data_IF_795847225955
#
_entry.id   IF_795847225955
#
_cell.length_a   1.000
_cell.length_b   1.000
_cell.length_c   1.000
_cell.angle_alpha   90.00
_cell.angle_beta   90.00
_cell.angle_gamma   90.00
#
_symmetry.space_group_name_H-M   'P 1'
#
loop_
_entity.id
_entity.type
_entity.pdbx_description
1 polymer ?
#
# COMPACT_ATOMS: atom_id res chain seq x y z
N UNK A 1 13.57 47.27 -44.33
CA UNK A 1 13.01 47.69 -43.23
C UNK A 1 13.69 46.98 -42.26
N UNK A 2 14.94 47.86 -42.07
CA UNK A 2 15.98 46.79 -40.74
C UNK A 2 15.63 47.22 -39.35
N UNK A 3 14.89 45.82 -38.28
CA UNK A 3 14.85 45.97 -37.41
C UNK A 3 16.18 46.42 -36.45
N UNK A 4 16.46 47.43 -35.87
CA UNK A 4 17.29 47.90 -34.78
C UNK A 4 18.04 46.56 -33.67
N UNK A 5 19.31 46.03 -34.34
CA UNK A 5 19.89 44.65 -33.30
C UNK A 5 19.57 44.59 -31.94
N UNK A 6 18.86 46.14 -31.08
CA UNK A 6 18.47 46.47 -30.29
C UNK A 6 17.69 45.46 -30.00
N UNK A 7 16.18 45.77 -30.79
CA UNK A 7 15.16 44.30 -30.40
C UNK A 7 15.54 42.63 -30.53
N UNK A 8 16.58 42.59 -31.73
CA UNK A 8 16.99 41.00 -31.50
C UNK A 8 17.60 40.76 -29.83
N UNK A 9 18.19 41.44 -29.19
CA UNK A 9 18.79 41.50 -27.84
C UNK A 9 17.25 41.49 -27.07
N UNK A 10 16.25 42.03 -26.70
CA UNK A 10 15.43 42.11 -26.01
C UNK A 10 15.18 41.17 -26.30
N UNK A 11 14.43 40.76 -27.11
CA UNK A 11 13.78 39.23 -27.29
C UNK A 11 14.55 38.28 -26.96
N UNK A 12 15.58 37.96 -27.50
CA UNK A 12 16.34 37.05 -26.97
C UNK A 12 16.16 36.69 -25.32
N UNK A 13 16.64 38.39 -24.36
CA UNK A 13 16.53 37.94 -22.81
C UNK A 13 15.22 37.89 -22.46
N UNK A 14 14.01 38.00 -22.78
CA UNK A 14 12.75 37.58 -22.50
C UNK A 14 12.35 36.14 -22.55
N UNK A 15 12.96 35.59 -23.87
CA UNK A 15 12.62 34.25 -24.30
C UNK A 15 13.46 33.89 -23.09
N UNK A 16 14.98 33.74 -23.09
CA UNK A 16 16.11 33.35 -21.85
C UNK A 16 15.36 33.88 -20.27
N UNK A 17 14.64 34.36 -20.16
CA UNK A 17 13.66 34.58 -18.71
C UNK A 17 12.54 34.41 -18.53
N UNK A 18 12.43 33.58 -19.68
CA UNK A 18 10.85 32.58 -19.69
C UNK A 18 11.15 31.44 -19.41
N UNK A 19 12.17 30.88 -19.76
CA UNK A 19 12.65 29.15 -20.18
C UNK A 19 13.03 29.04 -18.60
N UNK A 20 13.62 30.03 -17.99
CA UNK A 20 13.95 30.03 -16.38
C UNK A 20 12.88 29.87 -15.56
N UNK A 21 11.80 30.63 -15.64
CA UNK A 21 10.82 30.86 -14.92
C UNK A 21 9.95 29.50 -14.79
N UNK A 22 9.93 28.65 -16.18
CA UNK A 22 9.08 27.24 -16.59
C UNK A 22 9.95 26.15 -16.16
N UNK A 23 11.28 26.32 -15.88
CA UNK A 23 11.91 25.44 -15.02
C UNK A 23 11.45 24.79 -13.62
N UNK A 24 10.98 25.44 -12.76
CA UNK A 24 10.74 25.48 -11.45
C UNK A 24 9.64 25.19 -11.08
N UNK A 25 8.79 24.32 -11.49
CA UNK A 25 7.32 23.64 -11.21
C UNK A 25 7.62 22.54 -11.43
N UNK A 26 8.91 21.51 -11.89
CA UNK A 26 8.99 20.17 -12.24
C UNK A 26 9.45 19.54 -9.98
N UNK A 27 8.35 19.38 -9.52
CA UNK A 27 8.71 18.70 -8.73
C UNK A 27 8.45 17.36 -9.28
N UNK A 28 9.12 16.83 -9.12
CA UNK A 28 9.22 15.08 -9.40
C UNK A 28 8.13 14.71 -8.24
N UNK A 29 6.93 14.29 -8.59
CA UNK A 29 5.98 13.67 -7.39
C UNK A 29 6.83 11.83 -7.10
N UNK A 30 6.40 12.07 -6.12
CA UNK A 30 7.21 10.73 -5.50
C UNK A 30 6.68 9.42 -5.80
N UNK A 31 7.09 8.16 -6.11
CA UNK A 31 6.33 6.85 -6.35
C UNK A 31 6.31 6.42 -5.15
N UNK A 32 4.47 6.14 -5.22
CA UNK A 32 3.68 5.20 -4.14
C UNK A 32 3.58 3.75 -4.52
N UNK A 33 4.52 2.69 -3.94
CA UNK A 33 4.34 1.24 -4.63
C UNK A 33 3.60 1.22 -3.82
N UNK A 34 1.98 0.18 -4.43
CA UNK A 34 1.05 -0.42 -3.52
C UNK A 34 1.62 -1.92 -3.57
N UNK A 35 1.85 -2.59 -2.25
CA UNK A 35 1.87 -4.20 -2.52
C UNK A 35 0.73 -4.99 -2.07
N UNK A 36 0.16 -5.60 -3.79
CA UNK A 36 -1.11 -6.20 -3.90
C UNK A 36 -0.40 -7.71 -3.76
N UNK A 37 -1.56 -8.57 -2.90
CA UNK A 37 -1.34 -9.94 -3.01
C UNK A 37 -2.53 -10.72 -3.45
N UNK A 38 -2.42 -11.49 -3.83
CA UNK A 38 -3.92 -12.64 -4.54
C UNK A 38 -4.52 -13.57 -3.34
N UNK A 39 -5.34 -12.43 -2.70
CA UNK A 39 -6.08 -13.12 -1.56
C UNK A 39 -7.69 -12.91 -1.89
N UNK A 40 -8.17 -13.51 -2.70
CA UNK A 40 -9.85 -13.82 -2.33
C UNK A 40 -10.24 -14.32 -1.21
N UNK A 41 -11.26 -12.98 -0.76
CA UNK A 41 -12.30 -12.15 -1.81
C UNK A 41 -11.34 -10.95 -1.35
N UNK A 42 -10.98 -10.68 -1.19
CA UNK A 42 -9.89 -9.01 -0.98
C UNK A 42 -9.23 -8.94 -2.18
N UNK A 43 -8.47 -9.23 -3.23
CA UNK A 43 -7.51 -8.70 -3.83
C UNK A 43 -7.67 -10.24 -4.92
N UNK A 44 -7.98 -9.97 -6.20
CA UNK A 44 -8.21 -11.42 -7.29
C UNK A 44 -7.89 -10.85 -8.36
N UNK A 45 -6.62 -11.41 -8.44
CA UNK A 45 -5.40 -11.35 -9.86
C UNK A 45 -6.30 -12.34 -11.17
N UNK A 46 -6.67 -13.28 -11.15
CA UNK A 46 -7.18 -14.23 -12.19
C UNK A 46 -8.53 -14.72 -12.08
N UNK A 47 -9.34 -15.54 -13.06
CA UNK A 47 -10.87 -15.97 -13.27
C UNK A 47 -12.15 -15.10 -13.39
N UNK A 48 -12.70 -15.40 -13.17
CA UNK A 48 -13.72 -14.62 -13.87
C UNK A 48 -14.26 -13.37 -13.17
N UNK A 49 -13.37 -13.30 -11.61
CA UNK A 49 -13.69 -12.51 -10.83
C UNK A 49 -12.42 -11.84 -10.71
N UNK A 50 -11.49 -11.57 -11.88
CA UNK A 50 -10.76 -10.46 -11.51
C UNK A 50 -10.80 -9.01 -11.34
N UNK A 51 -10.53 -8.73 -10.40
CA UNK A 51 -10.14 -6.87 -10.02
C UNK A 51 -11.98 -6.80 -9.43
N UNK A 52 -12.48 -7.73 -8.86
CA UNK A 52 -13.74 -8.03 -8.62
C UNK A 52 -13.64 -7.78 -7.15
N UNK A 53 -12.43 -7.85 -6.49
CA UNK A 53 -11.89 -7.99 -4.80
C UNK A 53 -12.44 -6.99 -4.36
N UNK A 54 -12.71 -6.62 -2.87
CA UNK A 54 -13.29 -5.74 -2.32
C UNK A 54 -11.90 -4.93 -2.14
N UNK A 55 -10.80 -4.81 -1.80
CA UNK A 55 -9.20 -3.82 -1.84
C UNK A 55 -9.09 -3.66 -3.78
N UNK A 56 -9.85 -3.99 -5.15
CA UNK A 56 -9.49 -3.78 -6.21
C UNK A 56 -10.60 -2.85 -6.11
N UNK A 57 -11.81 -2.90 -5.58
CA UNK A 57 -12.66 -1.74 -5.33
C UNK A 57 -12.47 -0.36 -5.23
N UNK A 58 -11.33 -0.77 -3.73
CA UNK A 58 -11.22 0.80 -3.04
C UNK A 58 -10.11 1.18 -3.32
N UNK A 59 -9.05 0.52 -4.53
CA UNK A 59 -7.66 0.95 -4.75
C UNK A 59 -8.23 2.50 -5.87
N UNK A 60 -8.84 2.23 -6.86
CA UNK A 60 -9.18 3.24 -6.87
C UNK A 60 -9.22 4.73 -6.47
N UNK A 61 -10.24 4.48 -5.36
CA UNK A 61 -10.69 5.58 -4.74
C UNK A 61 -9.48 5.83 -3.92
N UNK A 62 -8.48 5.20 -3.19
CA UNK A 62 -7.80 5.25 -2.38
C UNK A 62 -7.02 6.41 -3.64
N UNK A 63 -6.03 5.90 -4.67
CA UNK A 63 -4.93 6.74 -5.56
C UNK A 63 -5.31 7.89 -5.55
N UNK A 64 -7.25 8.48 -5.81
CA UNK A 64 -7.48 9.38 -6.67
C UNK A 64 -7.77 10.81 -5.32
N UNK A 65 -7.42 10.16 -3.91
CA UNK A 65 -7.40 10.66 -2.96
C UNK A 65 -6.10 11.11 -2.37
N UNK A 66 -5.32 10.70 -3.02
CA UNK A 66 -3.75 11.14 -3.28
C UNK A 66 -3.10 11.40 -4.13
N UNK A 67 -3.69 12.66 -5.16
CA UNK A 67 -3.08 12.62 -6.38
C UNK A 67 -1.56 13.93 -6.35
N UNK A 68 -1.07 13.88 -5.01
CA UNK A 68 0.28 14.11 -4.38
C UNK A 68 1.67 13.00 -5.26
N UNK A 69 1.18 12.10 -5.11
CA UNK A 69 1.95 10.72 -5.63
C UNK A 69 2.03 10.09 -6.93
N UNK A 70 2.70 9.40 -7.71
CA UNK A 70 2.64 8.77 -8.65
C UNK A 70 2.62 7.21 -8.33
N UNK A 71 1.26 6.86 -8.15
CA UNK A 71 1.20 5.21 -7.56
C UNK A 71 1.09 4.04 -8.89
N UNK A 72 2.14 3.21 -8.19
CA UNK A 72 2.17 1.74 -8.67
C UNK A 72 1.74 0.63 -8.01
N UNK A 73 1.09 -0.07 -8.66
CA UNK A 73 0.72 -1.23 -8.40
C UNK A 73 1.71 -2.32 -8.33
N UNK A 74 2.08 -3.08 -7.29
CA UNK A 74 3.65 -4.28 -7.73
C UNK A 74 2.79 -5.43 -6.85
N UNK A 75 2.69 -6.71 -7.96
CA UNK A 75 1.74 -8.05 -7.06
C UNK A 75 3.11 -9.00 -6.32
N UNK A 76 3.53 -9.23 -5.38
CA UNK A 76 3.90 -9.52 -4.53
C UNK A 76 3.10 -10.74 -3.74
N UNK A 77 4.34 -11.50 -2.71
CA UNK A 77 3.80 -12.62 -2.06
C UNK A 77 4.58 -11.92 -0.40
N UNK A 78 3.78 -12.66 0.64
CA UNK A 78 3.80 -12.14 1.70
C UNK A 78 5.22 -12.02 2.14
N UNK A 79 5.97 -13.03 2.00
CA UNK A 79 7.73 -12.49 2.23
C UNK A 79 8.51 -11.19 1.50
N UNK A 80 8.22 -11.52 0.13
CA UNK A 80 8.65 -10.12 -0.35
C UNK A 80 7.97 -8.96 0.05
N UNK A 81 6.62 -8.96 0.17
CA UNK A 81 5.70 -7.49 0.70
C UNK A 81 6.39 -6.89 1.80
N UNK A 82 6.85 -8.26 2.98
CA UNK A 82 7.58 -7.82 3.77
C UNK A 82 9.14 -6.90 3.87
N UNK A 83 9.30 -7.45 3.17
CA UNK A 83 11.01 -7.06 3.15
C UNK A 83 10.88 -6.02 2.16
N UNK A 84 9.83 -5.34 1.62
CA UNK A 84 9.80 -4.80 0.74
C UNK A 84 9.45 -3.22 1.75
N UNK A 85 8.59 -3.74 2.30
CA UNK A 85 8.03 -2.79 3.49
C UNK A 85 9.20 -2.41 4.99
N UNK A 86 9.76 -3.35 4.98
CA UNK A 86 11.03 -3.24 5.83
C UNK A 86 12.13 -2.52 4.98
N UNK A 87 12.17 -2.44 3.77
CA UNK A 87 13.10 -1.21 3.30
C UNK A 87 12.48 -0.12 3.24
N UNK A 88 13.64 0.95 3.53
CA UNK A 88 13.67 2.28 3.64
C UNK A 88 13.57 2.82 2.45
N UNK A 89 14.20 2.54 1.73
CA UNK A 89 15.04 3.24 0.24
C UNK A 89 13.65 3.88 -0.94
N UNK A 90 12.36 2.64 -0.47
CA UNK A 90 10.92 2.98 -1.40
C UNK A 90 10.17 3.21 -0.62
N UNK A 91 8.95 4.06 -0.72
CA UNK A 91 8.11 4.22 -0.22
C UNK A 91 6.90 3.43 -0.62
N UNK A 92 6.85 2.55 0.11
CA UNK A 92 5.74 1.37 0.17
C UNK A 92 4.54 1.31 1.01
N UNK A 93 3.59 0.96 0.36
CA UNK A 93 2.72 0.35 1.09
C UNK A 93 1.59 -1.14 1.06
N UNK A 94 1.01 -1.26 2.06
CA UNK A 94 0.05 -2.80 1.62
C UNK A 94 -1.22 -2.61 2.11
N UNK A 95 -2.11 -2.28 1.41
CA UNK A 95 -3.86 -2.12 2.28
C UNK A 95 -4.40 -3.33 2.97
N UNK A 96 -3.53 -4.38 3.28
CA UNK A 96 -4.04 -5.52 3.85
C UNK A 96 -2.96 -5.93 5.06
N UNK A 97 -2.57 -4.78 5.16
CA UNK A 97 -1.60 -5.76 6.40
C UNK A 97 -1.74 -5.64 8.00
N UNK A 98 -2.05 -6.63 8.13
CA UNK A 98 -2.63 -7.26 9.67
C UNK A 98 -1.34 -6.53 11.11
N UNK A 99 -2.12 -5.73 11.65
CA UNK A 99 -1.56 -5.29 12.42
C UNK A 99 -0.70 -6.20 13.30
N UNK A 100 0.51 -5.56 13.97
CA UNK A 100 0.66 -6.53 14.93
C UNK A 100 1.60 -5.05 15.66
N UNK A 101 2.10 -5.37 16.72
CA UNK A 101 3.46 -4.59 17.97
C UNK A 101 4.54 -4.71 17.44
N UNK A 102 5.19 -6.02 16.97
CA UNK A 102 6.42 -6.18 16.02
C UNK A 102 6.43 -5.28 14.81
N UNK A 103 5.38 -5.28 13.92
CA UNK A 103 5.46 -4.59 12.87
C UNK A 103 5.45 -2.89 12.97
N UNK A 104 4.73 -2.83 13.95
CA UNK A 104 4.47 -1.22 14.41
C UNK A 104 5.86 -0.37 15.07
N UNK A 105 6.65 -1.39 15.19
CA UNK A 105 8.14 -0.65 14.96
C UNK A 105 8.61 -0.05 14.16
N UNK A 106 8.80 -0.26 12.85
CA UNK A 106 9.10 -0.21 11.73
C UNK A 106 7.95 0.19 10.23
N UNK A 107 6.69 -0.07 10.56
CA UNK A 107 5.81 -0.19 9.85
C UNK A 107 4.71 1.09 10.13
N UNK A 108 4.40 2.39 9.38
CA UNK A 108 3.40 2.75 10.02
C UNK A 108 1.61 2.61 9.77
N UNK A 109 0.86 2.58 10.44
CA UNK A 109 -0.64 2.21 9.96
C UNK A 109 -1.66 3.20 10.10
N UNK A 110 -2.43 3.10 9.21
CA UNK A 110 -3.67 3.59 9.24
C UNK A 110 -4.83 3.57 10.34
N UNK A 111 -5.55 3.99 10.45
CA UNK A 111 -6.70 3.38 10.52
C UNK A 111 -7.37 2.20 10.75
N UNK A 112 -8.07 1.10 11.11
CA UNK A 112 -8.59 0.00 10.29
C UNK A 112 -9.62 0.49 8.97
N UNK A 113 -9.16 -0.21 8.07
CA UNK A 113 -10.34 -0.62 6.65
C UNK A 113 -11.14 -2.00 7.14
N UNK A 114 -10.93 -2.94 7.52
CA UNK A 114 -11.32 -4.13 8.01
C UNK A 114 -11.14 -4.72 8.77
N UNK A 115 -11.98 -4.92 9.78
CA UNK A 115 -11.41 -6.16 10.40
C UNK A 115 -11.89 -7.44 10.26
N UNK A 116 -10.63 -8.63 10.42
CA UNK A 116 -10.54 -9.81 10.04
C UNK A 116 -10.78 -10.78 11.28
N UNK A 117 -11.05 -11.66 10.74
CA UNK A 117 -11.41 -12.98 11.86
C UNK A 117 -9.82 -13.16 12.34
N UNK A 118 -9.32 -14.03 13.14
CA UNK A 118 -8.17 -14.61 13.16
C UNK A 118 -8.27 -15.85 12.87
N UNK A 119 -7.47 -16.35 11.85
CA UNK A 119 -7.08 -17.46 11.32
C UNK A 119 -7.76 -18.74 12.14
N UNK A 120 -8.20 -19.69 11.62
CA UNK A 120 -9.17 -20.64 12.53
C UNK A 120 -7.99 -22.27 11.86
N UNK A 121 -8.14 -23.07 12.56
CA UNK A 121 -7.68 -24.23 12.26
C UNK A 121 -9.38 -24.70 11.20
N UNK A 122 -8.72 -24.83 10.12
CA UNK A 122 -9.62 -25.93 9.01
C UNK A 122 -9.14 -26.81 9.09
N UNK A 123 -10.19 -28.48 9.68
CA UNK A 123 -9.66 -29.12 9.55
C UNK A 123 -10.62 -30.13 7.91
N UNK A 124 -9.86 -30.95 7.50
CA UNK A 124 -11.02 -32.26 6.46
C UNK A 124 -12.05 -32.95 7.40
N UNK A 125 -13.13 -32.93 6.77
CA UNK A 125 -14.45 -33.49 7.49
C UNK A 125 -14.18 -35.07 8.12
N UNK A 126 -13.69 -35.86 7.20
CA UNK A 126 -13.17 -37.25 7.49
C UNK A 126 -12.31 -37.18 8.96
N UNK A 127 -11.33 -36.11 9.23
CA UNK A 127 -10.45 -35.66 10.54
C UNK A 127 -10.58 -35.58 11.29
N UNK A 128 -12.22 -34.92 11.46
CA UNK A 128 -12.88 -34.41 12.64
C UNK A 128 -12.79 -35.51 14.10
N UNK A 129 -12.76 -36.42 13.87
CA UNK A 129 -12.42 -37.44 14.83
C UNK A 129 -11.54 -37.28 16.04
N UNK A 130 -10.16 -37.06 14.59
CA UNK A 130 -9.11 -37.46 15.58
C UNK A 130 -8.96 -35.95 16.48
N UNK A 131 -9.28 -34.37 16.20
CA UNK A 131 -9.38 -33.61 16.38
C UNK A 131 -10.42 -33.47 18.14
N UNK A 132 -11.20 -34.19 17.97
CA UNK A 132 -12.44 -34.16 19.12
C UNK A 132 -11.64 -33.33 19.91
N UNK A 133 -10.53 -34.16 21.05
CA UNK A 133 -10.18 -33.74 22.14
C UNK A 133 -9.44 -32.30 21.87
N UNK A 134 -9.76 -31.30 21.08
CA UNK A 134 -8.98 -30.39 21.02
C UNK A 134 -10.45 -29.55 20.41
N UNK A 135 -11.76 -30.03 20.13
CA UNK A 135 -12.75 -29.15 19.79
C UNK A 135 -13.73 -28.76 21.47
N UNK A 136 -14.01 -28.16 21.49
CA UNK A 136 -14.84 -27.11 22.72
C UNK A 136 -16.05 -26.57 22.15
N UNK A 137 -17.56 -27.01 22.13
CA UNK A 137 -18.62 -26.29 21.64
C UNK A 137 -18.52 -26.26 19.92
N UNK A 138 -17.78 -26.44 19.30
CA UNK A 138 -17.66 -26.49 17.83
C UNK A 138 -16.78 -25.32 17.69
N UNK A 139 -15.58 -25.37 18.18
CA UNK A 139 -14.59 -24.60 18.21
C UNK A 139 -13.24 -24.95 18.51
N UNK A 140 -12.43 -24.59 17.87
CA UNK A 140 -10.88 -25.82 17.61
C UNK A 140 -9.89 -24.61 18.94
N UNK A 141 -10.04 -25.36 19.95
CA UNK A 141 -9.50 -24.50 21.15
C UNK A 141 -7.80 -25.08 20.79
N UNK A 142 -7.68 -24.97 19.47
CA UNK A 142 -5.29 -24.52 20.01
C UNK A 142 -5.13 -23.50 20.37
N UNK A 143 -4.69 -23.35 21.15
CA UNK A 143 -4.27 -22.24 22.06
C UNK A 143 -3.15 -21.84 21.19
N UNK A 144 -3.52 -20.79 19.87
CA UNK A 144 -2.56 -20.15 20.11
C UNK A 144 -1.60 -19.07 20.52
N UNK A 145 -0.72 -19.40 21.20
CA UNK A 145 0.11 -18.76 21.89
C UNK A 145 -0.44 -17.13 21.14
N UNK A 146 -0.58 -16.12 22.13
CA UNK A 146 -0.66 -14.42 21.63
C UNK A 146 -2.35 -14.00 21.72
N UNK A 147 -2.45 -13.98 23.32
CA UNK A 147 -4.23 -12.80 23.07
C UNK A 147 -3.99 -11.77 22.41
N UNK A 148 -3.26 -11.79 21.80
CA UNK A 148 -3.68 -10.14 20.84
C UNK A 148 -5.64 -10.38 20.37
N UNK A 149 -6.06 -9.30 20.33
CA UNK A 149 -7.73 -8.71 19.72
C UNK A 149 -7.28 -9.34 18.41
N UNK A 150 -8.59 -9.44 17.95
CA UNK A 150 -8.75 -9.95 16.42
C UNK A 150 -7.80 -8.85 15.39
N UNK A 151 -7.46 -9.27 14.66
CA UNK A 151 -6.26 -8.79 13.41
C UNK A 151 -7.37 -8.44 12.97
N UNK A 152 -6.49 -6.60 13.14
CA UNK A 152 -7.46 -5.66 12.12
C UNK A 152 -6.18 -5.21 11.23
N UNK A 153 -6.95 -5.25 9.63
CA UNK A 153 -6.17 -5.21 8.70
C UNK A 153 -6.40 -3.31 8.81
N UNK A 154 -5.20 -3.54 8.15
CA UNK A 154 -5.04 -1.58 8.20
C UNK A 154 -3.84 -1.15 6.87
N UNK A 155 -3.85 -0.28 6.31
CA UNK A 155 -2.64 -0.04 5.29
C UNK A 155 -1.31 0.23 6.23
N UNK A 156 -0.70 -0.81 5.75
CA UNK A 156 0.85 -0.18 6.28
C UNK A 156 1.73 -0.06 5.39
N UNK A 157 2.30 1.65 5.67
CA UNK A 157 3.33 2.02 5.13
C UNK A 157 4.50 2.00 5.60
N UNK A 158 5.69 1.78 4.79
CA UNK A 158 6.98 2.67 5.13
C UNK A 158 7.19 4.16 4.76
N UNK A 159 7.17 5.52 5.70
CA UNK A 159 7.56 5.81 5.60
C UNK A 159 9.05 6.31 5.31
N UNK A 160 9.25 7.03 4.09
CA UNK A 160 10.72 7.78 4.25
C UNK A 160 10.73 8.88 5.40
N UNK A 161 11.85 9.03 6.13
CA UNK A 161 11.72 9.78 7.17
C UNK A 161 11.40 11.64 6.58
N UNK A 162 10.29 11.71 6.20
CA UNK A 162 9.96 13.29 6.29
C UNK A 162 8.66 13.31 7.24
N UNK A 163 8.81 13.61 8.54
CA UNK A 163 8.28 14.27 8.95
C UNK A 163 8.17 15.89 8.16
N UNK A 164 6.63 15.58 7.99
CA UNK A 164 6.05 17.25 7.19
C UNK A 164 5.85 17.64 8.71
N UNK A 165 6.99 18.18 9.53
CA UNK A 165 6.95 19.52 9.80
C UNK A 165 7.33 20.70 9.13
N UNK A 166 6.26 21.12 8.71
CA UNK A 166 6.03 22.85 7.77
C UNK A 166 4.61 22.78 8.48
#
# INVERSE_FOLDING_TARGET
>A
MSFPASYCVTIRLLLASSLVAMSCFSEARETLTWLLRDIPPSTIFSGNLRGQGAIDQLMPLLTARMPEYNHVLVRVNRARGLQMLNDSTELSCDPTMLWTAERAKTILFSIPIVAILSSGLVVRKEDLARFSTFIEDGKNRLRGADGQPHHQARCGCRTQLRRADR
#
